data_IF_198819694113
#
_entry.id   IF_198819694113
#
_cell.length_a   1.000
_cell.length_b   1.000
_cell.length_c   1.000
_cell.angle_alpha   90.00
_cell.angle_beta   90.00
_cell.angle_gamma   90.00
#
_symmetry.space_group_name_H-M   'P 1'
#
loop_
_entity.id
_entity.type
_entity.pdbx_description
1 polymer ?
#
# COMPACT_ATOMS: atom_id res chain seq x y z
N UNK A 1 -2.74 11.42 -2.54
CA UNK A 1 -1.57 10.95 -3.32
C UNK A 1 -1.00 10.31 -1.84
N UNK A 2 -0.07 8.96 -2.10
CA UNK A 2 0.68 8.31 -1.31
C UNK A 2 2.32 7.94 -1.58
N UNK A 3 2.74 7.49 -0.65
CA UNK A 3 4.37 6.93 -0.78
C UNK A 3 3.85 5.80 -0.99
N UNK A 4 5.04 4.73 -1.96
CA UNK A 4 4.79 3.69 -2.01
C UNK A 4 6.88 2.56 -2.37
N UNK A 5 6.40 2.06 -1.24
CA UNK A 5 8.09 1.53 -1.10
C UNK A 5 7.87 0.19 -0.66
N UNK A 6 9.32 -0.38 -0.40
CA UNK A 6 9.58 -1.56 -0.09
C UNK A 6 9.69 -1.95 1.51
N UNK A 7 9.69 -1.03 2.33
CA UNK A 7 9.49 -0.83 3.99
C UNK A 7 8.22 -0.19 4.48
N UNK A 8 7.81 0.81 3.38
CA UNK A 8 6.07 0.68 3.74
C UNK A 8 5.31 0.96 2.31
N UNK A 9 4.94 -0.34 2.42
CA UNK A 9 4.09 -0.74 1.03
C UNK A 9 2.97 0.32 0.14
N UNK A 10 2.12 0.99 0.67
CA UNK A 10 1.45 2.11 0.71
C UNK A 10 1.38 3.08 1.55
N UNK A 11 1.59 3.80 1.69
CA UNK A 11 1.19 5.10 2.99
C UNK A 11 0.34 6.52 2.27
N UNK A 12 -0.58 6.34 2.69
CA UNK A 12 -1.43 7.68 2.02
C UNK A 12 -1.02 8.89 2.78
N UNK A 13 -1.27 10.17 1.71
CA UNK A 13 -1.19 11.34 1.94
C UNK A 13 -2.05 12.22 2.08
N UNK A 14 -2.37 12.68 3.16
CA UNK A 14 -3.41 13.91 3.45
C UNK A 14 -3.46 15.03 3.06
N UNK A 15 -2.12 15.67 3.37
CA UNK A 15 -1.76 16.75 3.24
C UNK A 15 -0.70 17.05 2.67
N UNK A 16 0.07 18.11 2.07
CA UNK A 16 1.08 18.86 1.53
C UNK A 16 1.66 20.65 1.85
N UNK A 17 2.84 20.83 1.56
CA UNK A 17 2.62 22.44 2.27
C UNK A 17 1.48 22.90 2.93
N UNK A 18 1.39 22.62 4.19
CA UNK A 18 0.08 22.41 5.03
C UNK A 18 -1.22 22.59 4.38
N UNK A 19 -1.59 22.59 2.96
CA UNK A 19 -2.97 22.34 2.42
C UNK A 19 -3.45 20.95 2.17
N UNK A 20 -4.74 20.46 2.50
CA UNK A 20 -5.08 19.46 2.16
C UNK A 20 -5.34 18.76 1.26
N UNK A 21 -4.91 17.77 0.83
CA UNK A 21 -5.22 17.03 -0.26
C UNK A 21 -6.56 16.36 -0.76
N UNK A 22 -6.89 16.88 -1.56
CA UNK A 22 -8.82 16.72 -1.17
C UNK A 22 -9.39 16.94 -0.52
N UNK A 23 -10.58 15.95 0.30
CA UNK A 23 -11.36 16.56 1.51
C UNK A 23 -9.86 16.34 2.75
N UNK A 24 -8.74 16.14 2.60
CA UNK A 24 -8.05 16.21 3.88
C UNK A 24 -7.99 14.45 4.49
N UNK A 25 -8.73 13.19 3.99
CA UNK A 25 -9.24 12.02 4.05
C UNK A 25 -8.46 11.34 3.07
N UNK A 26 -8.18 9.87 3.79
CA UNK A 26 -7.39 9.22 3.15
C UNK A 26 -8.82 9.08 1.63
N UNK A 27 -7.88 8.66 0.62
CA UNK A 27 -8.89 8.30 -0.43
C UNK A 27 -9.35 7.21 -0.77
N UNK A 28 -10.73 6.46 -1.04
CA UNK A 28 -10.71 5.22 -1.19
C UNK A 28 -10.15 4.16 -2.36
N UNK A 29 -9.70 5.19 -3.64
CA UNK A 29 -8.60 4.65 -4.54
C UNK A 29 -7.20 4.06 -3.59
N UNK A 30 -6.80 4.45 -3.04
CA UNK A 30 -5.32 4.16 -1.56
C UNK A 30 -5.75 3.15 -0.80
N UNK A 31 -6.95 3.01 0.22
CA UNK A 31 -7.33 2.03 0.32
C UNK A 31 -7.63 0.62 -0.55
N UNK A 32 -7.95 0.54 -1.39
CA UNK A 32 -7.97 -0.51 -2.86
C UNK A 32 -6.78 -0.93 -3.18
N UNK A 33 -5.83 -0.02 -3.37
CA UNK A 33 -4.47 -0.71 -3.64
C UNK A 33 -4.29 -1.09 -2.77
N UNK A 34 -3.80 -0.47 -1.27
CA UNK A 34 -3.31 -1.18 -0.18
C UNK A 34 -3.95 -2.56 -0.03
N UNK A 35 -5.36 -2.94 -0.09
CA UNK A 35 -6.11 -4.18 -0.07
C UNK A 35 -5.12 -5.05 -1.04
N UNK A 36 -4.94 -4.67 -2.31
CA UNK A 36 -4.49 -5.48 -3.56
C UNK A 36 -3.60 -5.72 -2.94
N UNK A 37 -2.45 -4.95 -2.74
CA UNK A 37 -1.63 -5.40 -2.73
C UNK A 37 -1.26 -6.48 -0.79
N UNK A 38 -1.62 -6.25 -0.61
CA UNK A 38 -1.78 -7.03 0.94
C UNK A 38 -2.61 -8.66 0.22
N UNK A 39 -3.62 -8.67 -0.46
CA UNK A 39 -3.60 -9.80 -0.91
C UNK A 39 -2.47 -10.35 -1.82
N UNK A 40 -1.77 -9.68 -2.70
CA UNK A 40 -0.78 -10.26 -3.37
C UNK A 40 0.60 -10.34 -2.87
N UNK A 41 0.61 -9.82 -1.37
CA UNK A 41 1.62 -10.54 -0.70
C UNK A 41 1.07 -11.62 0.19
N UNK A 42 -0.25 -11.99 0.46
CA UNK A 42 -0.81 -13.08 1.23
C UNK A 42 -1.03 -14.66 0.29
N UNK A 43 -1.80 -14.38 -1.12
CA UNK A 43 -1.96 -15.18 -2.51
C UNK A 43 -1.27 -15.03 -3.31
N UNK A 44 -0.56 -14.45 -3.64
CA UNK A 44 0.15 -13.85 -5.03
C UNK A 44 1.06 -15.24 -5.17
N UNK A 45 0.96 -15.26 -6.72
CA UNK A 45 1.51 -16.87 -7.36
C UNK A 45 3.17 -17.46 -6.95
N UNK A 46 3.46 -18.05 -7.13
CA UNK A 46 4.65 -19.08 -5.91
C UNK A 46 5.48 -18.51 -7.31
N UNK A 47 5.45 -17.83 -7.99
CA UNK A 47 6.92 -17.43 -9.31
C UNK A 47 7.16 -16.08 -8.67
N UNK A 48 6.37 -15.18 -8.00
CA UNK A 48 6.21 -13.90 -7.55
C UNK A 48 6.57 -13.90 -5.89
N UNK A 49 5.75 -15.05 -5.17
CA UNK A 49 5.90 -15.03 -4.00
C UNK A 49 6.64 -16.49 -3.28
N UNK A 50 7.86 -16.48 -2.74
CA UNK A 50 8.19 -17.62 -2.06
C UNK A 50 8.61 -17.69 -0.91
N UNK A 51 7.87 -19.16 -0.82
CA UNK A 51 7.99 -19.05 1.04
C UNK A 51 9.85 -20.00 1.11
N UNK A 52 9.74 -19.12 2.72
CA UNK A 52 11.15 -18.55 3.31
C UNK A 52 10.80 -20.34 4.15
N UNK A 53 11.56 -21.03 4.30
CA UNK A 53 11.23 -22.22 5.36
C UNK A 53 11.70 -21.56 6.38
N UNK A 54 11.26 -21.61 7.80
CA UNK A 54 11.78 -21.21 9.03
C UNK A 54 12.02 -22.79 9.57
N UNK A 55 13.45 -23.25 10.15
CA UNK A 55 13.49 -24.37 10.42
C UNK A 55 12.65 -24.14 12.07
#
# INVERSE_FOLDING_TARGET
MMYVGSTLPILPIIMWDEKPIGNGMVGELTMALSDLLWEDMATGPETKRLLVPYA
#
